data_IF_307008372411
#
_entry.id   IF_307008372411
#
_cell.length_a   1.000
_cell.length_b   1.000
_cell.length_c   1.000
_cell.angle_alpha   90.00
_cell.angle_beta   90.00
_cell.angle_gamma   90.00
#
_symmetry.space_group_name_H-M   'P 1'
#
loop_
_entity.id
_entity.type
_entity.pdbx_description
1 polymer ?
#
# COMPACT_ATOMS: atom_id res chain seq x y z
N UNK A 1 -34.38 17.18 12.31
CA UNK A 1 -34.48 17.02 11.35
C UNK A 1 -34.69 18.04 9.84
N UNK A 2 -35.03 17.44 8.41
CA UNK A 2 -34.91 18.97 7.44
C UNK A 2 -35.80 19.73 7.68
N UNK A 3 -37.19 19.65 8.37
CA UNK A 3 -38.05 20.70 8.66
C UNK A 3 -37.16 21.66 9.55
N UNK A 4 -36.40 21.49 10.64
CA UNK A 4 -36.00 22.18 11.62
C UNK A 4 -34.46 23.22 10.21
N UNK A 5 -33.96 22.26 9.81
CA UNK A 5 -32.83 23.16 9.04
C UNK A 5 -33.26 24.24 8.51
N UNK A 6 -34.86 23.62 7.61
CA UNK A 6 -35.37 24.48 6.80
C UNK A 6 -36.19 25.95 7.48
N UNK A 7 -36.11 25.63 8.86
CA UNK A 7 -36.43 27.24 9.64
C UNK A 7 -35.55 27.32 10.03
N UNK A 8 -34.40 26.77 10.56
CA UNK A 8 -33.21 27.97 10.67
C UNK A 8 -32.75 27.93 9.43
N UNK A 9 -32.40 27.87 8.08
CA UNK A 9 -32.37 28.82 7.30
C UNK A 9 -32.96 30.05 6.78
N UNK A 10 -34.47 29.74 7.01
CA UNK A 10 -35.44 31.03 6.64
C UNK A 10 -35.37 31.80 7.74
N UNK A 11 -34.50 31.45 9.19
CA UNK A 11 -34.43 32.63 10.60
C UNK A 11 -33.44 32.99 9.57
N UNK A 12 -31.96 32.11 9.52
CA UNK A 12 -30.61 32.58 8.88
C UNK A 12 -31.31 33.93 7.67
N UNK A 13 -31.60 33.86 6.84
CA UNK A 13 -32.18 34.81 5.72
C UNK A 13 -32.90 35.78 6.35
N UNK A 14 -34.13 35.63 6.96
CA UNK A 14 -34.61 36.58 7.59
C UNK A 14 -33.96 37.84 8.08
N UNK A 15 -33.17 37.18 9.06
CA UNK A 15 -32.02 38.29 9.95
C UNK A 15 -30.78 38.40 9.51
N UNK A 16 -30.14 37.96 8.17
CA UNK A 16 -28.82 38.61 7.88
C UNK A 16 -28.39 39.77 8.04
N UNK A 17 -27.46 40.32 8.80
CA UNK A 17 -27.08 41.54 8.44
C UNK A 17 -27.62 42.26 9.19
N UNK A 18 -28.73 41.89 9.94
CA UNK A 18 -29.54 42.61 11.37
C UNK A 18 -28.72 42.61 12.43
N UNK A 19 -28.36 41.20 13.45
CA UNK A 19 -28.01 41.14 14.33
C UNK A 19 -26.75 39.76 14.34
N UNK A 20 -27.26 38.42 13.18
CA UNK A 20 -25.92 38.19 12.76
C UNK A 20 -25.39 38.27 11.73
N UNK A 21 -24.11 37.31 11.32
CA UNK A 21 -23.78 37.32 9.17
C UNK A 21 -23.37 35.72 9.39
N UNK A 22 -24.50 35.30 8.07
CA UNK A 22 -23.57 33.73 7.85
C UNK A 22 -22.37 34.47 7.17
N UNK A 23 -21.24 33.26 7.33
CA UNK A 23 -20.11 33.26 6.29
C UNK A 23 -19.77 31.83 6.05
N UNK A 24 -19.14 31.91 4.60
CA UNK A 24 -18.09 30.67 4.78
C UNK A 24 -17.49 30.57 5.48
N UNK A 25 -16.51 29.64 6.01
CA UNK A 25 -15.25 29.62 6.56
C UNK A 25 -14.07 29.91 6.04
N UNK A 26 -14.06 30.20 4.47
CA UNK A 26 -12.92 30.90 3.89
C UNK A 26 -13.02 32.49 4.31
N UNK A 27 -14.38 33.32 4.29
CA UNK A 27 -14.58 34.29 4.24
C UNK A 27 -14.50 35.14 5.99
N UNK A 28 -14.60 34.03 6.96
CA UNK A 28 -14.78 34.23 8.14
C UNK A 28 -13.18 34.10 8.45
N UNK A 29 -12.29 33.50 7.92
CA UNK A 29 -10.54 33.49 8.37
C UNK A 29 -10.15 34.71 7.75
N UNK A 30 -10.49 35.36 6.23
CA UNK A 30 -9.88 36.64 5.68
C UNK A 30 -10.54 37.86 6.85
N UNK A 31 -11.80 37.46 7.48
CA UNK A 31 -12.10 38.57 8.21
C UNK A 31 -12.18 39.00 9.21
N UNK A 32 -11.66 37.80 10.07
CA UNK A 32 -11.21 37.89 11.41
C UNK A 32 -10.25 37.30 11.71
N UNK A 33 -9.50 38.25 11.90
CA UNK A 33 -7.77 37.84 11.66
C UNK A 33 -7.22 36.87 13.20
N UNK A 34 -6.83 35.66 13.26
CA UNK A 34 -7.05 35.05 14.44
C UNK A 34 -6.24 35.69 15.53
N UNK A 35 -6.39 35.83 16.78
CA UNK A 35 -6.04 36.88 17.53
C UNK A 35 -4.75 35.80 18.37
N UNK A 36 -4.99 34.40 18.51
CA UNK A 36 -4.41 33.25 18.89
C UNK A 36 -3.51 31.83 18.02
N UNK A 37 -3.19 31.40 17.83
CA UNK A 37 -2.69 30.49 16.49
C UNK A 37 -2.59 28.81 18.07
N UNK A 38 -3.10 28.34 17.68
CA UNK A 38 -3.19 26.73 18.09
C UNK A 38 -2.03 26.07 17.68
N UNK A 39 -1.01 25.99 17.91
CA UNK A 39 0.52 25.29 17.10
C UNK A 39 0.26 23.65 17.85
N UNK A 40 -0.32 23.74 18.66
CA UNK A 40 -0.08 22.02 19.23
C UNK A 40 -1.33 21.69 19.29
N UNK A 41 -1.85 20.65 18.53
CA UNK A 41 -2.98 20.17 18.79
C UNK A 41 -2.62 18.34 19.17
N UNK A 42 -3.52 18.08 20.28
CA UNK A 42 -3.34 16.34 20.23
C UNK A 42 -3.43 15.59 19.21
N UNK A 43 -3.52 14.40 19.18
CA UNK A 43 -3.85 13.41 18.39
C UNK A 43 -5.06 12.73 19.00
N UNK A 44 -6.13 13.21 18.24
CA UNK A 44 -7.87 12.56 18.92
C UNK A 44 -8.58 12.64 17.26
N UNK A 45 -9.68 12.56 17.72
CA UNK A 45 -11.12 12.75 16.72
C UNK A 45 -12.26 13.51 17.80
N UNK A 46 -13.18 13.92 16.43
CA UNK A 46 -14.41 14.28 17.27
C UNK A 46 -15.11 13.54 18.09
N UNK A 47 -15.20 12.15 18.46
CA UNK A 47 -15.07 11.52 19.18
C UNK A 47 -14.85 10.98 20.74
N UNK A 48 -13.46 12.01 20.29
CA UNK A 48 -12.71 12.26 21.59
C UNK A 48 -11.55 11.62 21.87
N UNK A 49 -11.48 10.56 21.19
CA UNK A 49 -10.69 9.27 21.09
C UNK A 49 -10.47 8.82 19.39
N UNK A 50 -9.59 7.60 19.35
CA UNK A 50 -9.37 6.97 17.82
C UNK A 50 -10.37 5.77 18.15
N UNK A 51 -10.62 4.96 19.09
CA UNK A 51 -11.25 3.53 19.18
C UNK A 51 -11.88 3.26 18.03
N UNK A 52 -13.06 4.10 17.97
CA UNK A 52 -13.76 3.99 16.59
C UNK A 52 -12.82 3.37 15.31
N UNK A 53 -11.83 3.89 15.16
CA UNK A 53 -11.05 3.29 13.76
C UNK A 53 -9.48 2.35 14.49
N UNK A 54 -9.08 2.33 15.62
CA UNK A 54 -7.85 2.06 16.25
C UNK A 54 -8.42 1.56 17.42
N UNK A 55 -8.84 0.49 17.79
CA UNK A 55 -8.78 -0.02 19.07
C UNK A 55 -7.90 -1.57 19.61
N UNK A 56 -7.44 -1.97 18.56
CA UNK A 56 -5.99 -3.41 18.83
C UNK A 56 -7.48 -4.25 18.33
N UNK A 57 -8.78 -4.55 18.04
CA UNK A 57 -9.72 -4.97 17.41
C UNK A 57 -8.69 -5.75 16.15
N UNK A 58 -8.82 -7.35 16.00
CA UNK A 58 -8.21 -8.07 14.53
C UNK A 58 -8.23 -7.89 13.73
N UNK A 59 -9.44 -7.56 13.19
CA UNK A 59 -10.77 -6.96 12.41
C UNK A 59 -9.55 -5.45 11.60
N UNK A 60 -9.65 -4.48 12.73
CA UNK A 60 -9.15 -3.45 12.34
C UNK A 60 -7.94 -3.22 12.43
N UNK A 61 -6.78 -4.39 12.97
CA UNK A 61 -5.43 -4.05 13.09
C UNK A 61 -5.46 -4.63 11.63
N UNK A 62 -5.89 -5.84 10.80
CA UNK A 62 -5.89 -6.37 9.98
C UNK A 62 -6.05 -5.53 8.49
N UNK A 63 -7.02 -4.57 8.79
CA UNK A 63 -7.60 -3.96 7.59
C UNK A 63 -6.24 -2.60 8.05
N UNK A 64 -5.71 -1.73 8.49
CA UNK A 64 -4.55 -1.18 9.10
C UNK A 64 -3.13 -2.20 8.53
N UNK A 65 -2.78 -3.04 9.00
CA UNK A 65 -1.84 -3.99 7.86
C UNK A 65 -1.97 -4.10 6.41
N UNK A 66 -3.21 -4.71 6.26
CA UNK A 66 -3.33 -4.50 4.76
C UNK A 66 -3.31 -3.22 4.21
N UNK A 67 -3.69 -2.83 4.45
CA UNK A 67 -3.74 -1.45 4.00
C UNK A 67 -2.41 -0.55 3.71
N UNK A 68 -1.77 -0.57 4.72
CA UNK A 68 -0.31 -0.02 5.34
C UNK A 68 0.60 -0.89 4.03
N UNK A 69 0.62 -2.47 4.30
CA UNK A 69 1.23 -3.16 2.76
C UNK A 69 0.84 -2.76 1.25
N UNK A 70 -0.31 -2.21 1.09
CA UNK A 70 -0.84 -2.14 -0.36
C UNK A 70 -0.97 -0.92 -0.50
N UNK A 71 -0.53 0.24 0.46
CA UNK A 71 0.78 1.17 0.12
C UNK A 71 2.12 1.03 -0.52
N UNK A 72 2.89 0.40 0.86
CA UNK A 72 4.23 0.13 0.19
C UNK A 72 4.47 -0.37 -1.05
N UNK A 73 3.72 -1.39 -1.60
CA UNK A 73 3.84 -1.95 -3.03
C UNK A 73 3.52 -0.79 -4.15
N UNK A 74 2.12 0.15 -4.16
CA UNK A 74 1.83 0.52 -5.10
C UNK A 74 2.70 2.69 -5.20
N UNK A 75 3.35 2.65 -4.10
CA UNK A 75 3.90 3.78 -3.89
C UNK A 75 5.84 3.19 -4.60
N UNK A 76 5.75 1.94 -4.36
CA UNK A 76 7.27 1.54 -4.70
C UNK A 76 7.01 0.93 -6.30
N UNK A 77 6.18 0.58 -6.33
CA UNK A 77 5.71 0.41 -7.64
C UNK A 77 5.47 1.46 -9.23
N UNK A 78 4.70 2.81 -8.50
CA UNK A 78 4.80 3.48 -9.25
C UNK A 78 6.06 4.55 -8.98
N UNK A 79 6.66 4.69 -8.07
CA UNK A 79 8.28 4.79 -8.31
C UNK A 79 8.91 4.26 -9.19
N UNK A 80 8.97 3.22 -9.20
CA UNK A 80 9.90 2.39 -10.23
C UNK A 80 9.92 2.82 -11.48
N UNK A 81 8.27 3.09 -11.66
CA UNK A 81 7.88 3.21 -12.99
C UNK A 81 7.76 4.50 -13.82
N UNK A 82 8.42 5.32 -12.94
CA UNK A 82 8.68 6.65 -13.01
C UNK A 82 7.44 7.78 -12.90
N UNK A 83 6.62 7.37 -12.30
CA UNK A 83 5.35 7.70 -12.52
C UNK A 83 4.95 9.09 -10.79
N UNK A 84 3.63 9.69 -11.07
CA UNK A 84 3.66 10.74 -9.81
C UNK A 84 2.70 9.79 -8.98
N UNK A 85 3.54 9.51 -7.48
CA UNK A 85 2.87 9.08 -6.56
C UNK A 85 1.90 9.80 -5.55
N UNK A 86 0.96 8.95 -5.19
CA UNK A 86 -0.37 10.13 -4.96
C UNK A 86 -1.09 10.74 -5.85
N UNK A 87 -1.43 10.48 -7.62
CA UNK A 87 -2.00 11.29 -8.48
C UNK A 87 -3.00 11.14 -8.11
N UNK A 88 -3.62 13.07 -8.59
CA UNK A 88 -5.63 12.98 -9.00
C UNK A 88 -5.88 12.02 -9.75
N UNK A 89 -6.58 11.26 -9.72
CA UNK A 89 -6.95 10.08 -10.96
C UNK A 89 -8.16 10.62 -11.93
N UNK A 90 -8.10 10.70 -12.74
CA UNK A 90 -9.03 11.40 -13.86
C UNK A 90 -10.04 10.14 -13.59
N UNK A 91 -11.27 10.22 -13.45
CA UNK A 91 -12.79 9.16 -13.26
C UNK A 91 -13.08 9.73 -14.52
N UNK A 92 -13.95 9.66 -15.07
CA UNK A 92 -14.67 9.49 -16.69
C UNK A 92 -16.04 9.40 -15.58
N UNK A 93 -16.84 9.71 -14.79
CA UNK A 93 -17.62 9.53 -14.25
C UNK A 93 -18.91 9.09 -14.88
N UNK A 94 -19.00 9.97 -16.43
CA UNK A 94 -20.18 9.44 -16.97
C UNK A 94 -19.62 8.40 -18.10
N UNK A 95 -18.76 7.57 -17.78
CA UNK A 95 -18.19 6.70 -19.10
C UNK A 95 -17.76 5.65 -18.42
N UNK A 96 -16.34 5.62 -17.42
CA UNK A 96 -16.36 4.59 -16.84
C UNK A 96 -15.94 4.52 -15.51
N UNK A 97 -16.16 4.08 -14.58
CA UNK A 97 -15.63 3.75 -13.22
C UNK A 97 -14.33 3.54 -12.52
N UNK A 98 -13.50 3.40 -13.71
CA UNK A 98 -12.52 3.27 -13.55
C UNK A 98 -11.47 4.26 -14.32
N UNK A 99 -10.35 4.15 -14.40
CA UNK A 99 -9.28 4.93 -15.30
C UNK A 99 -8.94 3.93 -16.39
N UNK A 100 -8.60 4.39 -17.53
CA UNK A 100 -7.49 3.65 -19.11
C UNK A 100 -6.14 3.13 -18.60
N UNK A 101 -5.71 4.07 -17.39
CA UNK A 101 -4.32 3.51 -16.66
C UNK A 101 -4.36 2.58 -16.07
N UNK A 102 -4.04 1.79 -15.97
CA UNK A 102 -3.76 0.73 -14.86
C UNK A 102 -3.26 1.10 -13.66
N UNK A 103 -2.34 2.00 -13.37
CA UNK A 103 -1.86 2.05 -12.42
C UNK A 103 -2.80 3.29 -11.60
N UNK A 104 -3.40 4.25 -12.44
CA UNK A 104 -4.21 5.30 -11.76
C UNK A 104 -5.63 4.39 -11.35
N UNK A 105 -6.05 3.31 -11.54
CA UNK A 105 -6.65 2.58 -10.79
C UNK A 105 -6.89 2.23 -10.01
N UNK A 106 -4.90 1.52 -9.86
CA UNK A 106 -5.03 1.14 -8.51
C UNK A 106 -4.50 1.81 -7.24
N UNK A 107 -4.10 3.08 -8.05
CA UNK A 107 -4.11 4.41 -6.81
C UNK A 107 -6.08 4.85 -6.25
N UNK A 108 -6.83 4.68 -7.42
CA UNK A 108 -8.11 4.64 -6.61
C UNK A 108 -8.34 3.49 -6.09
N UNK A 109 -7.95 2.59 -6.39
CA UNK A 109 -8.71 1.37 -5.33
C UNK A 109 -7.22 1.14 -4.00
N UNK A 110 -6.49 1.97 -3.81
CA UNK A 110 -6.14 2.85 -2.51
C UNK A 110 -7.30 4.00 -1.99
N UNK A 111 -7.26 4.96 -2.35
CA UNK A 111 -8.20 5.60 -1.96
C UNK A 111 -9.77 5.15 -1.56
N UNK A 112 -9.89 4.54 -2.08
CA UNK A 112 -11.38 3.59 -1.62
C UNK A 112 -10.98 2.63 -0.46
N UNK A 113 -10.26 2.17 -0.54
CA UNK A 113 -9.55 0.89 0.72
C UNK A 113 -9.29 2.26 1.84
N UNK A 114 -8.24 3.55 2.14
CA UNK A 114 -8.11 4.59 2.56
C UNK A 114 -9.99 4.56 3.73
N UNK A 115 -10.88 4.37 2.91
CA UNK A 115 -12.40 5.05 3.52
C UNK A 115 -12.21 4.88 5.06
N UNK A 116 -12.17 5.73 6.25
CA UNK A 116 -12.35 5.32 7.00
C UNK A 116 -13.73 4.41 8.08
N UNK A 117 -14.57 4.52 7.03
CA UNK A 117 -15.98 3.60 7.09
C UNK A 117 -15.71 2.43 7.17
N UNK A 118 -14.35 1.95 7.33
CA UNK A 118 -14.01 0.35 6.98
C UNK A 118 -13.61 0.17 8.50
N UNK A 119 -12.83 0.82 8.98
CA UNK A 119 -12.52 0.60 10.26
C UNK A 119 -13.55 1.13 11.70
N UNK A 120 -14.52 1.93 11.02
CA UNK A 120 -15.04 2.44 11.79
C UNK A 120 -16.18 1.36 11.87
N UNK A 121 -16.50 0.74 10.93
CA UNK A 121 -18.20 -0.77 11.44
C UNK A 121 -17.42 -1.80 11.32
N UNK A 122 -16.00 -1.87 11.01
CA UNK A 122 -15.29 -3.23 12.15
C UNK A 122 -15.31 -3.65 13.34
N UNK A 123 -16.03 -4.42 13.78
CA UNK A 123 -15.88 -4.46 15.11
C UNK A 123 -16.37 -3.78 16.24
N UNK A 124 -15.99 -3.68 17.31
CA UNK A 124 -16.78 -2.78 18.49
C UNK A 124 -15.58 -1.52 18.35
N UNK A 125 -16.26 -0.49 18.32
CA UNK A 125 -17.72 -0.03 19.42
C UNK A 125 -18.57 -0.24 18.36
N UNK A 126 -19.07 -0.54 16.95
CA UNK A 126 -19.72 -0.12 16.54
C UNK A 126 -20.56 -1.55 15.90
N UNK A 127 -19.87 -2.52 15.44
CA UNK A 127 -20.47 -3.90 15.18
C UNK A 127 -21.18 -3.54 14.17
N UNK A 128 -20.79 -2.97 12.96
CA UNK A 128 -21.26 -2.70 11.50
C UNK A 128 -21.35 -3.87 10.72
N UNK A 129 -21.58 -4.38 9.56
CA UNK A 129 -21.50 -5.89 8.77
C UNK A 129 -19.95 -6.04 8.46
N UNK A 130 -20.44 -7.54 8.68
CA UNK A 130 -18.76 -7.96 8.37
C UNK A 130 -18.46 -7.89 6.62
N UNK A 131 -18.87 -7.33 5.98
CA UNK A 131 -18.62 -6.93 4.71
C UNK A 131 -17.45 -6.00 4.72
N UNK A 132 -18.09 -4.38 5.46
CA UNK A 132 -17.06 -3.73 5.58
C UNK A 132 -15.64 -4.26 5.56
N UNK A 133 -14.96 -4.91 6.39
CA UNK A 133 -13.75 -5.22 6.89
C UNK A 133 -13.42 -6.16 5.05
N UNK A 134 -14.27 -6.82 4.76
CA UNK A 134 -14.03 -7.72 3.26
C UNK A 134 -13.74 -6.90 2.48
N UNK A 135 -14.22 -5.58 2.43
CA UNK A 135 -14.42 -4.59 1.20
C UNK A 135 -12.87 -3.93 1.26
N UNK A 136 -12.70 -3.76 1.96
CA UNK A 136 -11.42 -2.80 2.31
C UNK A 136 -9.75 -3.73 2.22
N UNK A 137 -10.14 -4.85 2.19
CA UNK A 137 -9.18 -6.25 2.06
C UNK A 137 -8.94 -6.77 0.79
N UNK A 138 -10.03 -6.87 0.04
CA UNK A 138 -10.26 -6.94 -1.04
C UNK A 138 -9.67 -5.92 -2.11
N UNK A 139 -9.94 -4.43 -2.00
CA UNK A 139 -9.14 -3.36 -3.00
C UNK A 139 -7.59 -3.54 -2.22
N UNK A 140 -7.16 -3.85 -1.06
CA UNK A 140 -5.64 -4.14 -1.23
C UNK A 140 -5.35 -4.76 -2.00
N UNK A 141 -6.15 -6.61 -1.21
CA UNK A 141 -5.19 -7.50 -1.98
C UNK A 141 -5.29 -7.35 -3.70
N UNK A 142 -6.53 -6.84 -4.27
CA UNK A 142 -6.36 -6.38 -5.38
C UNK A 142 -5.11 -5.78 -6.08
N UNK A 143 -4.20 -4.56 -5.53
CA UNK A 143 -3.23 -3.99 -5.22
C UNK A 143 -2.04 -4.93 -5.53
N UNK A 144 -1.69 -5.65 -4.41
CA UNK A 144 -0.60 -6.82 -4.36
C UNK A 144 -1.41 -7.38 -5.20
N UNK A 145 -1.69 -7.80 -5.39
CA UNK A 145 -1.89 -9.19 -6.59
C UNK A 145 -1.27 -8.86 -7.45
N UNK A 146 -2.20 -7.58 -8.31
CA UNK A 146 -1.97 -6.89 -9.34
C UNK A 146 -0.25 -6.53 -9.91
N UNK A 147 0.25 -5.50 -8.94
CA UNK A 147 1.81 -5.66 -8.63
C UNK A 147 2.87 -6.43 -8.54
N UNK A 148 2.77 -8.00 -7.95
CA UNK A 148 2.97 -8.89 -7.76
C UNK A 148 3.01 -9.80 -9.53
N UNK A 149 1.93 -9.75 -10.15
CA UNK A 149 1.53 -9.93 -10.92
C UNK A 149 2.57 -9.55 -12.47
N UNK A 150 2.27 -8.02 -12.38
CA UNK A 150 3.34 -7.25 -13.03
C UNK A 150 4.81 -7.43 -12.68
N UNK A 151 5.09 -7.61 -11.48
CA UNK A 151 6.44 -7.88 -11.04
C UNK A 151 7.33 -9.29 -11.91
N UNK A 152 6.19 -10.46 -11.51
CA UNK A 152 6.57 -11.73 -11.92
C UNK A 152 7.55 -11.47 -13.50
N UNK A 153 6.93 -10.86 -14.14
CA UNK A 153 7.10 -10.46 -16.17
C UNK A 153 8.39 -9.88 -16.03
N UNK A 154 9.32 -9.51 -15.09
CA UNK A 154 10.60 -8.81 -15.10
C UNK A 154 11.43 -10.20 -14.55
N UNK A 155 12.09 -10.57 -15.98
CA UNK A 155 12.78 -12.03 -15.36
C UNK A 155 13.97 -11.80 -15.68
N UNK A 156 15.26 -12.55 -14.67
CA UNK A 156 16.29 -12.99 -15.07
C UNK A 156 16.62 -14.07 -16.43
N UNK A 157 16.73 -13.96 -17.05
CA UNK A 157 17.37 -14.69 -18.39
C UNK A 157 18.87 -15.25 -18.49
N UNK A 158 19.86 -14.53 -18.20
CA UNK A 158 20.92 -15.03 -18.07
C UNK A 158 21.63 -14.65 -16.57
N UNK A 159 22.36 -15.51 -16.02
CA UNK A 159 23.79 -15.23 -15.42
C UNK A 159 24.65 -15.85 -15.57
N UNK A 160 25.83 -15.41 -16.04
CA UNK A 160 27.52 -15.46 -16.40
C UNK A 160 28.05 -14.81 -15.66
N UNK A 161 29.04 -15.36 -14.81
CA UNK A 161 30.05 -14.83 -13.39
C UNK A 161 31.27 -15.33 -14.30
N UNK A 162 32.21 -14.28 -14.64
CA UNK A 162 33.54 -14.43 -15.35
C UNK A 162 34.64 -13.59 -14.92
N UNK A 163 35.47 -13.64 -14.39
CA UNK A 163 36.84 -12.85 -14.55
C UNK A 163 36.65 -11.49 -13.53
N UNK A 164 35.74 -11.71 -12.54
CA UNK A 164 35.49 -10.43 -11.79
C UNK A 164 34.20 -9.75 -12.03
N UNK A 165 33.56 -10.11 -12.96
CA UNK A 165 32.21 -9.28 -13.77
C UNK A 165 31.07 -10.42 -13.55
N UNK A 166 30.02 -10.34 -13.00
CA UNK A 166 29.07 -10.48 -12.72
C UNK A 166 28.10 -10.02 -14.26
N UNK A 167 27.22 -10.68 -15.11
CA UNK A 167 27.06 -10.35 -16.00
C UNK A 167 25.27 -11.01 -16.11
N UNK A 168 24.19 -9.73 -15.78
CA UNK A 168 23.18 -10.18 -15.57
C UNK A 168 22.28 -9.58 -17.14
N UNK A 169 21.55 -11.04 -17.59
CA UNK A 169 20.43 -10.00 -18.67
C UNK A 169 19.10 -10.05 -18.40
N UNK A 170 18.50 -9.13 -17.70
CA UNK A 170 17.16 -9.21 -17.38
C UNK A 170 16.66 -8.62 -18.29
N UNK A 171 15.05 -9.58 -18.43
CA UNK A 171 13.82 -8.97 -19.71
C UNK A 171 12.50 -8.69 -18.95
N UNK A 172 12.88 -7.20 -19.44
CA UNK A 172 11.33 -6.86 -18.71
C UNK A 172 10.18 -6.90 -19.33
N UNK A 173 9.20 -7.52 -18.93
CA UNK A 173 7.54 -7.91 -19.80
C UNK A 173 6.54 -7.54 -19.82
N UNK A 174 7.24 -5.67 -18.98
CA UNK A 174 5.81 -5.30 -18.45
C UNK A 174 5.97 -4.12 -19.88
N UNK A 175 4.60 -3.47 -19.95
CA UNK A 175 4.34 -2.37 -21.00
C UNK A 175 5.33 -0.78 -20.34
N UNK A 176 6.11 -1.06 -19.13
CA UNK A 176 6.51 0.85 -18.24
C UNK A 176 8.27 0.56 -18.58
N UNK A 177 8.59 1.26 -18.51
CA UNK A 177 10.36 1.33 -18.28
C UNK A 177 10.20 1.51 -16.69
N UNK A 178 11.39 0.11 -16.28
CA UNK A 178 11.51 0.55 -15.03
C UNK A 178 13.13 1.19 -14.68
N UNK A 179 12.75 2.32 -13.78
CA UNK A 179 14.05 2.94 -12.93
C UNK A 179 14.30 2.44 -11.52
N UNK A 180 14.78 1.57 -11.49
CA UNK A 180 15.64 0.43 -9.96
C UNK A 180 17.13 0.40 -10.04
N UNK A 181 17.05 0.39 -8.50
CA UNK A 181 18.71 0.02 -8.02
C UNK A 181 18.59 -1.74 -7.84
N UNK A 182 19.75 -2.13 -8.53
CA UNK A 182 20.02 -3.81 -8.89
C UNK A 182 21.21 -3.68 -7.82
N UNK A 183 21.19 -4.64 -7.21
CA UNK A 183 21.74 -4.97 -6.14
C UNK A 183 22.00 -6.30 -6.33
N UNK A 184 23.73 -6.92 -6.44
CA UNK A 184 23.97 -8.06 -6.47
C UNK A 184 25.00 -8.19 -5.03
N UNK A 185 24.75 -9.21 -4.62
CA UNK A 185 25.37 -9.92 -3.44
C UNK A 185 25.78 -11.45 -3.40
N UNK A 186 27.10 -11.47 -2.69
CA UNK A 186 27.80 -12.64 -2.93
C UNK A 186 27.50 -13.31 -0.88
N UNK A 187 26.59 -13.02 -0.19
CA UNK A 187 26.25 -12.71 1.18
C UNK A 187 27.53 -12.00 2.12
N UNK A 188 28.51 -11.66 1.88
CA UNK A 188 29.70 -10.86 2.22
C UNK A 188 29.65 -9.86 1.96
N UNK A 189 29.63 -9.16 0.31
CA UNK A 189 29.79 -8.29 -0.23
C UNK A 189 28.71 -7.54 -0.75
N UNK A 190 28.16 -6.76 -1.34
CA UNK A 190 27.45 -6.40 -2.38
C UNK A 190 28.00 -4.63 -3.29
N UNK A 191 27.36 -5.04 -4.47
CA UNK A 191 27.45 -3.68 -5.40
C UNK A 191 26.00 -3.45 -5.68
N UNK A 192 25.56 -2.33 -5.57
CA UNK A 192 24.63 -1.72 -5.91
C UNK A 192 24.79 -0.51 -7.20
N UNK A 193 24.13 -0.34 -7.97
CA UNK A 193 23.79 0.10 -9.41
C UNK A 193 22.37 0.45 -9.67
N UNK A 194 22.66 1.65 -10.23
CA UNK A 194 21.19 2.60 -10.99
C UNK A 194 21.06 1.51 -12.01
N UNK A 195 19.79 1.12 -12.66
CA UNK A 195 19.22 0.21 -13.95
C UNK A 195 17.97 0.95 -14.57
N UNK A 196 18.28 0.87 -15.78
CA UNK A 196 16.68 1.12 -16.63
C UNK A 196 16.40 -0.06 -17.23
N UNK A 197 15.69 -0.54 -17.02
CA UNK A 197 14.69 -1.47 -17.58
C UNK A 197 13.91 -1.18 -18.79
N UNK A 198 14.01 -1.14 -20.26
CA UNK A 198 13.05 -0.62 -20.98
C UNK A 198 11.75 -1.78 -21.12
N UNK A 199 10.59 -0.71 -22.06
CA UNK A 199 9.77 -2.40 -21.97
C UNK A 199 10.08 -3.36 -23.23
N UNK A 200 9.23 -4.36 -22.72
CA UNK A 200 9.33 -5.78 -23.75
C UNK A 200 11.10 -5.67 -24.41
N UNK A 201 11.81 -5.75 -23.29
CA UNK A 201 13.35 -5.67 -23.43
C UNK A 201 14.08 -6.38 -22.86
N UNK A 202 15.26 -6.94 -23.47
CA UNK A 202 16.44 -7.22 -22.57
C UNK A 202 17.18 -6.37 -22.18
N UNK A 203 18.00 -6.10 -21.44
CA UNK A 203 18.64 -5.36 -20.31
C UNK A 203 19.96 -6.63 -19.74
N UNK A 204 21.10 -6.32 -20.71
CA UNK A 204 22.31 -6.97 -19.79
C UNK A 204 23.05 -5.34 -19.21
N UNK A 205 23.29 -6.33 -18.06
CA UNK A 205 24.09 -5.45 -17.55
C UNK A 205 25.33 -6.42 -16.56
N UNK A 206 26.63 -5.63 -16.53
CA UNK A 206 27.71 -5.81 -16.34
C UNK A 206 27.70 -5.26 -14.97
N UNK A 207 28.30 -6.19 -13.84
CA UNK A 207 28.72 -5.82 -12.71
C UNK A 207 30.05 -6.28 -12.47
N UNK A 208 30.76 -4.81 -12.51
CA UNK A 208 32.08 -5.24 -12.15
C UNK A 208 32.83 -5.26 -10.47
N UNK A 209 33.77 -6.09 -10.11
CA UNK A 209 34.49 -6.11 -9.02
C UNK A 209 33.45 -7.31 -7.76
N UNK A 210 32.51 -7.90 -8.51
CA UNK A 210 32.10 -8.85 -7.46
C UNK A 210 32.24 -10.50 -8.40
N UNK A 211 32.17 -11.51 -7.38
CA UNK A 211 32.13 -12.92 -7.95
C UNK A 211 31.69 -13.45 -7.06
N UNK A 212 31.22 -14.68 -7.06
CA UNK A 212 30.48 -15.90 -6.76
C UNK A 212 29.07 -15.16 -6.15
N UNK A 213 28.45 -14.58 -6.56
CA UNK A 213 26.93 -13.78 -6.60
C UNK A 213 26.00 -14.67 -6.43
N UNK A 214 25.30 -15.01 -5.01
CA UNK A 214 24.27 -15.65 -4.73
C UNK A 214 22.70 -15.26 -5.00
N UNK A 215 22.94 -13.50 -4.89
CA UNK A 215 21.50 -12.75 -4.98
C UNK A 215 21.83 -11.83 -5.80
N UNK A 216 21.03 -11.53 -6.81
CA UNK A 216 20.40 -10.14 -7.60
C UNK A 216 18.87 -9.52 -7.04
N UNK A 217 19.20 -8.24 -7.00
CA UNK A 217 17.46 -7.60 -6.24
C UNK A 217 17.40 -6.64 -6.70
N UNK A 218 16.31 -6.52 -7.05
CA UNK A 218 15.69 -4.82 -7.84
C UNK A 218 15.05 -4.13 -6.91
N UNK A 219 15.85 -2.96 -6.48
CA UNK A 219 14.99 -2.00 -5.34
C UNK A 219 14.15 -0.82 -6.11
N UNK A 220 12.95 -0.57 -5.69
CA UNK A 220 12.35 0.95 -6.23
C UNK A 220 13.11 2.22 -5.15
N UNK A 221 13.66 2.89 -6.10
CA UNK A 221 14.26 4.08 -5.25
C UNK A 221 13.04 5.09 -4.13
N UNK A 222 12.62 4.26 -3.41
CA UNK A 222 11.73 5.15 -2.14
C UNK A 222 12.59 5.32 -1.16
N UNK A 223 12.34 6.61 -0.61
CA UNK A 223 12.97 6.62 1.10
C UNK A 223 11.78 6.17 1.88
N UNK A 224 11.94 6.03 3.59
CA UNK A 224 11.51 5.98 4.52
C UNK A 224 9.89 6.81 4.54
N UNK A 225 10.75 8.36 4.27
CA UNK A 225 9.82 9.30 4.62
C UNK A 225 8.35 9.40 3.46
N UNK A 226 8.99 8.76 2.50
CA UNK A 226 7.54 8.39 1.04
C UNK A 226 6.72 7.68 1.66
N UNK A 227 6.58 6.93 3.26
CA UNK A 227 5.79 5.37 3.06
C UNK A 227 5.20 5.39 4.34
N UNK A 228 6.15 6.46 5.08
CA UNK A 228 5.60 6.80 6.56
C UNK A 228 5.75 5.30 7.37
N UNK A 229 4.60 5.10 8.41
CA UNK A 229 4.87 3.90 9.06
C UNK A 229 4.53 2.60 8.14
N UNK A 230 5.22 1.49 8.36
CA UNK A 230 6.13 0.32 7.23
C UNK A 230 6.01 -0.58 7.38
N UNK A 231 4.72 -1.42 7.31
CA UNK A 231 5.58 -3.04 7.95
C UNK A 231 6.37 -3.98 7.41
N UNK A 232 6.75 -3.34 6.04
CA UNK A 232 7.96 -3.94 5.49
C UNK A 232 9.44 -2.99 5.68
N UNK A 233 10.33 -3.63 6.25
CA UNK A 233 11.66 -2.64 6.39
C UNK A 233 12.21 -2.35 4.88
N UNK A 234 12.16 -0.72 4.78
CA UNK A 234 13.07 -0.64 3.40
C UNK A 234 14.77 -0.52 4.07
N UNK A 235 15.55 -0.78 2.88
CA UNK A 235 16.87 -0.58 3.52
C UNK A 235 17.91 0.63 3.04
N UNK A 236 18.99 0.65 2.61
CA UNK A 236 19.63 1.87 2.43
C UNK A 236 19.66 1.94 1.06
N UNK A 237 19.09 0.90 -0.13
CA UNK A 237 18.65 0.50 -1.38
C UNK A 237 17.77 0.85 -1.72
N UNK A 238 16.71 0.86 -0.67
CA UNK A 238 14.96 1.60 -1.61
C UNK A 238 14.38 0.48 -0.85
N UNK A 239 12.69 0.17 -1.33
CA UNK A 239 11.56 -0.84 -1.37
C UNK A 239 12.37 -2.33 -1.83
N UNK A 240 12.48 -3.00 -1.44
CA UNK A 240 12.99 -4.18 -2.42
C UNK A 240 11.53 -4.83 -3.21
N UNK A 241 11.70 -5.24 -4.63
CA UNK A 241 10.73 -5.50 -5.52
C UNK A 241 10.71 -7.17 -5.83
N UNK A 242 11.74 -7.25 -6.17
CA UNK A 242 12.26 -8.12 -6.80
C UNK A 242 13.85 -8.77 -6.05
N UNK A 243 13.76 -10.49 -5.28
CA UNK A 243 14.42 -11.19 -5.69
C UNK A 243 14.63 -12.64 -6.59
N UNK A 244 16.24 -12.33 -6.99
CA UNK A 244 16.78 -13.59 -8.23
C UNK A 244 17.61 -14.38 -7.09
N UNK A 245 17.53 -15.50 -7.40
CA UNK A 245 18.86 -16.49 -6.73
C UNK A 245 19.19 -16.91 -7.67
N UNK A 246 20.83 -16.62 -8.01
CA UNK A 246 22.11 -16.72 -8.74
C UNK A 246 22.39 -18.02 -8.84
N UNK A 247 22.26 -18.85 -9.95
CA UNK A 247 22.78 -20.19 -10.37
C UNK A 247 23.46 -20.30 -11.42
N UNK A 248 24.30 -20.03 -11.80
CA UNK A 248 24.85 -20.58 -13.10
C UNK A 248 23.82 -21.72 -14.23
N UNK A 249 23.79 -21.24 -15.34
CA UNK A 249 22.83 -21.50 -16.35
C UNK A 249 21.67 -21.18 -16.38
N UNK A 250 20.81 -20.67 -15.59
CA UNK A 250 19.34 -20.29 -15.45
C UNK A 250 18.24 -19.77 -15.94
N UNK A 251 17.61 -19.68 -16.63
CA UNK A 251 16.75 -18.42 -16.30
C UNK A 251 15.74 -18.80 -15.39
N UNK A 252 15.22 -17.68 -14.45
CA UNK A 252 14.15 -17.61 -13.44
C UNK A 252 13.33 -16.48 -13.64
N UNK A 253 12.08 -16.74 -13.24
CA UNK A 253 11.22 -16.38 -12.54
C UNK A 253 11.17 -14.93 -11.52
N UNK A 254 10.57 -14.10 -11.66
CA UNK A 254 10.71 -13.53 -10.51
C UNK A 254 10.35 -13.81 -8.78
N UNK A 255 10.90 -13.87 -7.96
CA UNK A 255 10.42 -14.15 -6.73
C UNK A 255 10.14 -13.11 -6.14
N UNK A 256 8.79 -12.93 -5.53
CA UNK A 256 8.68 -11.60 -4.73
C UNK A 256 8.72 -11.74 -3.85
N UNK A 257 9.11 -10.96 -2.62
CA UNK A 257 9.23 -11.25 -0.68
C UNK A 257 7.77 -11.27 -0.72
N UNK A 258 6.72 -12.31 -0.75
CA UNK A 258 5.48 -12.73 -0.03
C UNK A 258 5.48 -13.92 0.14
N UNK A 259 6.71 -14.91 1.01
CA UNK A 259 6.28 -16.45 1.38
C UNK A 259 6.29 -16.20 2.51
N UNK A 260 6.03 -15.03 3.65
CA UNK A 260 5.84 -15.28 4.65
C UNK A 260 4.52 -15.41 5.88
N UNK A 261 3.58 -14.54 4.83
CA UNK A 261 2.46 -14.56 5.82
C UNK A 261 1.19 -15.33 5.20
N UNK A 262 1.23 -16.24 4.03
CA UNK A 262 0.68 -17.82 3.78
C UNK A 262 0.71 -18.40 5.05
N UNK A 263 1.82 -18.85 5.22
CA UNK A 263 2.34 -19.88 6.40
C UNK A 263 1.61 -19.24 7.74
N UNK A 264 1.58 -18.12 7.94
CA UNK A 264 0.69 -18.09 9.38
C UNK A 264 -0.48 -17.51 9.29
N UNK A 265 -0.84 -17.11 8.14
CA UNK A 265 -2.41 -17.16 7.52
C UNK A 265 -3.41 -18.67 7.89
N UNK A 266 -2.21 -19.98 6.99
CA UNK A 266 -2.76 -20.74 7.06
C UNK A 266 -2.98 -21.62 8.39
N UNK A 267 -1.48 -20.98 8.75
CA UNK A 267 -1.63 -21.86 10.68
C UNK A 267 -2.60 -21.11 11.12
N UNK A 268 -2.94 -19.49 11.48
CA UNK A 268 -3.82 -19.37 12.26
C UNK A 268 -5.05 -19.82 11.71
N UNK A 269 -5.85 -20.25 10.83
CA UNK A 269 -7.02 -20.54 9.96
C UNK A 269 -7.11 -21.88 10.76
N UNK A 270 -6.08 -22.81 10.13
CA UNK A 270 -5.92 -24.44 10.53
C UNK A 270 -6.21 -24.09 12.65
N UNK A 271 -5.74 -23.59 13.08
CA UNK A 271 -5.71 -23.25 14.34
C UNK A 271 -6.63 -22.94 14.66
N UNK A 272 -7.52 -22.29 14.42
CA UNK A 272 -8.96 -21.19 14.50
C UNK A 272 -9.76 -22.34 14.51
N UNK A 273 -10.44 -23.31 13.06
CA UNK A 273 -10.68 -23.87 12.76
C UNK A 273 -10.69 -25.59 13.61
N UNK A 274 -9.07 -25.79 14.35
CA UNK A 274 -9.22 -26.59 15.34
C UNK A 274 -10.17 -26.72 16.43
N UNK A 275 -9.59 -25.47 17.11
CA UNK A 275 -10.06 -24.79 18.25
C UNK A 275 -11.58 -24.48 18.38
N UNK A 276 -12.61 -24.32 16.81
CA UNK A 276 -14.43 -24.19 16.81
C UNK A 276 -14.56 -25.76 16.34
N UNK A 277 -13.73 -26.76 16.31
CA UNK A 277 -14.06 -28.11 16.81
C UNK A 277 -13.91 -28.62 17.85
N UNK A 278 -12.98 -28.75 18.64
CA UNK A 278 -12.18 -29.07 20.32
C UNK A 278 -13.24 -28.86 20.82
N UNK A 279 -13.27 -27.68 21.14
CA UNK A 279 -14.37 -26.71 22.04
C UNK A 279 -15.67 -27.32 22.15
N UNK A 280 -16.51 -27.42 21.15
CA UNK A 280 -17.71 -27.99 21.36
C UNK A 280 -17.40 -29.95 21.76
N UNK A 281 -16.61 -30.23 21.23
CA UNK A 281 -16.49 -31.99 21.47
C UNK A 281 -16.08 -31.96 23.05
N UNK A 282 -15.32 -30.87 23.50
CA UNK A 282 -15.15 -30.97 24.78
C UNK A 282 -16.25 -30.54 26.09
N UNK A 283 -17.30 -29.58 25.62
CA UNK A 283 -18.59 -29.06 26.30
C UNK A 283 -19.23 -30.20 25.85
N UNK A 284 -19.25 -31.26 25.12
CA UNK A 284 -20.40 -32.33 24.92
C UNK A 284 -20.35 -33.48 25.71
N UNK A 285 -18.86 -33.48 26.63
CA UNK A 285 -18.50 -34.36 27.46
C UNK A 285 -18.64 -33.93 28.63
N UNK A 286 -18.98 -32.53 29.49
CA UNK A 286 -18.98 -31.84 30.70
C UNK A 286 -20.86 -31.47 30.57
N UNK A 287 -21.67 -32.00 30.23
CA UNK A 287 -23.03 -32.24 30.04
C UNK A 287 -23.61 -33.72 30.23
#
# INVERSE_FOLDING_TARGET
>A
GPADLQAIYQVLSEYQGTWFITQTASEAIETHKPVAVVTNLPETSWALNLNNWNNGYPGKTEIWYSLALAREYLVAFTKAVGAQTSPVVPLPFNTTPNSTNPIYTLWNYLYIAEGSDWTWQTGPPNYGPAWFKQQALTYTDAIINTINGWLQQVRLVKYVDVNNVVVLQIYNGLNYTLYLTLVVSNGTYAIAKSVVLKPHSMTTIPVIGIENATTAQLYSPVSENELGDHPIPINQYGFALITYKLSPGNSQAASNQVSTLNNLYVGMVITLIALSIIIPLMLHRLI
#
